data_IF_147914897502
#
_entry.id   IF_147914897502
#
_cell.length_a   1.000
_cell.length_b   1.000
_cell.length_c   1.000
_cell.angle_alpha   90.00
_cell.angle_beta   90.00
_cell.angle_gamma   90.00
#
_symmetry.space_group_name_H-M   'P 1'
#
loop_
_entity.id
_entity.type
_entity.pdbx_description
1 polymer ?
#
# COMPACT_ATOMS: atom_id res chain seq x y z
N UNK A 1 36.05 -11.16 12.83
CA UNK A 1 35.35 -11.66 13.47
C UNK A 1 34.92 -12.60 13.46
N UNK A 2 34.37 -13.47 14.30
CA UNK A 2 34.01 -14.71 14.26
C UNK A 2 32.79 -15.10 14.56
N UNK A 3 31.94 -15.44 13.73
CA UNK A 3 30.41 -15.93 13.36
C UNK A 3 30.04 -16.79 14.15
N UNK A 4 28.91 -16.91 15.46
CA UNK A 4 28.82 -16.97 16.82
C UNK A 4 28.22 -18.45 16.37
N UNK A 5 27.54 -18.51 15.13
CA UNK A 5 26.30 -19.48 14.28
C UNK A 5 27.54 -20.78 13.73
N UNK A 6 28.45 -20.45 13.24
CA UNK A 6 29.03 -21.80 12.39
C UNK A 6 30.29 -21.74 12.96
N UNK A 7 31.34 -20.48 13.77
CA UNK A 7 32.55 -20.84 14.43
C UNK A 7 33.23 -20.06 13.35
N UNK A 8 32.99 -19.90 12.00
CA UNK A 8 33.91 -19.34 10.99
C UNK A 8 34.38 -17.97 11.52
N UNK A 9 35.45 -17.75 10.99
CA UNK A 9 36.56 -16.28 11.43
C UNK A 9 36.45 -15.43 9.98
N UNK A 10 35.61 -14.67 9.66
CA UNK A 10 34.99 -13.84 8.81
C UNK A 10 35.61 -12.17 8.93
N UNK A 11 35.71 -11.85 7.67
CA UNK A 11 36.22 -10.23 7.59
C UNK A 11 35.27 -9.47 8.21
N UNK A 12 34.24 -9.65 8.29
CA UNK A 12 32.58 -8.76 8.12
C UNK A 12 31.56 -10.13 8.11
N UNK A 13 30.72 -10.05 9.23
CA UNK A 13 29.45 -10.34 9.07
C UNK A 13 28.71 -9.89 8.22
N UNK A 14 27.79 -10.32 7.16
CA UNK A 14 27.23 -9.84 6.17
C UNK A 14 25.85 -10.86 5.83
N UNK A 15 25.32 -9.96 5.30
CA UNK A 15 23.75 -10.91 5.37
C UNK A 15 24.03 -12.36 4.04
N UNK A 16 24.77 -11.92 3.15
CA UNK A 16 25.53 -13.21 2.37
C UNK A 16 25.94 -14.25 3.24
N UNK A 17 26.77 -14.19 4.26
CA UNK A 17 27.33 -15.37 5.22
C UNK A 17 26.29 -16.04 5.93
N UNK A 18 25.53 -14.70 6.26
CA UNK A 18 24.42 -15.41 7.47
C UNK A 18 23.39 -15.99 6.89
N UNK A 19 22.83 -15.62 5.79
CA UNK A 19 21.67 -16.21 5.54
C UNK A 19 22.06 -17.50 4.94
N UNK A 20 23.41 -18.37 4.50
CA UNK A 20 23.84 -19.36 4.08
C UNK A 20 24.20 -20.44 4.70
N UNK A 21 25.06 -19.63 6.41
CA UNK A 21 25.31 -20.36 7.27
C UNK A 21 24.50 -20.37 8.40
N UNK A 22 23.50 -19.75 8.30
CA UNK A 22 22.69 -20.02 9.05
C UNK A 22 20.81 -19.22 8.67
N UNK A 23 20.63 -19.14 7.71
CA UNK A 23 19.18 -18.49 7.34
C UNK A 23 18.86 -17.35 8.04
N UNK A 24 19.97 -16.38 8.81
CA UNK A 24 19.55 -15.35 9.44
C UNK A 24 20.13 -13.93 8.44
N UNK A 25 19.21 -12.79 8.67
CA UNK A 25 19.71 -11.76 8.21
C UNK A 25 20.52 -11.15 9.65
N UNK A 26 21.47 -10.02 9.01
CA UNK A 26 22.27 -9.60 9.90
C UNK A 26 21.01 -9.08 11.10
N UNK A 27 20.32 -8.13 10.91
CA UNK A 27 19.05 -8.02 12.20
C UNK A 27 18.97 -8.74 12.76
N UNK A 28 18.86 -9.89 12.13
CA UNK A 28 17.60 -11.10 13.37
C UNK A 28 19.15 -11.97 13.71
N UNK A 29 20.23 -11.53 13.37
CA UNK A 29 21.43 -12.51 13.87
C UNK A 29 21.61 -11.46 15.46
N UNK A 30 21.85 -10.30 15.08
CA UNK A 30 22.11 -9.15 16.46
C UNK A 30 21.02 -9.10 17.61
N UNK A 31 19.79 -9.39 16.84
CA UNK A 31 18.56 -9.73 18.09
C UNK A 31 19.12 -11.06 18.77
N UNK A 32 19.15 -11.77 17.90
CA UNK A 32 19.07 -13.22 18.28
C UNK A 32 20.67 -13.74 19.77
N UNK A 33 21.64 -13.24 19.00
CA UNK A 33 23.34 -13.34 20.26
C UNK A 33 23.28 -11.65 20.91
N UNK A 34 21.93 -10.81 21.08
CA UNK A 34 21.99 -9.44 21.98
C UNK A 34 23.06 -8.70 21.84
N UNK A 35 23.53 -8.48 20.61
CA UNK A 35 24.80 -7.58 19.94
C UNK A 35 23.67 -6.42 19.39
N UNK A 36 24.74 -5.10 19.50
CA UNK A 36 24.58 -4.16 19.32
C UNK A 36 24.79 -4.19 17.74
N UNK A 37 23.74 -3.34 16.88
CA UNK A 37 24.15 -3.95 15.27
C UNK A 37 25.26 -2.92 14.86
N UNK A 38 25.25 -1.75 15.48
CA UNK A 38 26.78 -0.95 15.11
C UNK A 38 27.95 -1.84 15.41
N UNK A 39 28.01 -2.89 16.42
CA UNK A 39 29.16 -3.92 16.66
C UNK A 39 29.43 -4.77 15.43
N UNK A 40 28.06 -5.07 14.21
CA UNK A 40 28.19 -6.10 13.56
C UNK A 40 28.74 -5.45 12.16
N UNK A 41 28.28 -4.14 12.08
CA UNK A 41 28.81 -3.34 10.92
C UNK A 41 30.13 -3.17 11.05
N UNK A 42 30.70 -3.17 10.24
CA UNK A 42 32.23 -2.81 9.86
C UNK A 42 32.45 -1.21 9.76
N UNK A 43 32.61 -0.95 11.19
CA UNK A 43 32.93 1.09 11.55
C UNK A 43 33.65 1.41 10.01
N UNK A 44 34.86 0.14 9.56
CA UNK A 44 36.07 1.15 8.16
C UNK A 44 34.83 1.07 6.90
N UNK A 45 33.94 0.14 7.13
CA UNK A 45 32.72 0.28 5.97
C UNK A 45 32.68 1.43 6.18
N UNK A 46 31.84 2.00 7.22
CA UNK A 46 31.05 3.12 7.56
C UNK A 46 31.66 4.56 7.36
N UNK A 47 33.00 3.99 7.86
CA UNK A 47 34.41 5.39 7.30
C UNK A 47 34.61 5.63 6.24
N UNK A 48 34.93 4.35 5.51
CA UNK A 48 34.95 4.13 4.06
C UNK A 48 33.91 4.87 3.15
N UNK A 49 32.29 4.99 3.60
CA UNK A 49 31.26 5.91 2.99
C UNK A 49 31.61 7.31 3.22
N UNK A 50 32.56 7.90 4.05
CA UNK A 50 32.72 9.26 4.28
C UNK A 50 33.95 9.81 3.24
N UNK A 51 34.84 8.44 2.61
CA UNK A 51 35.57 9.27 1.35
C UNK A 51 35.29 7.98 0.09
N UNK A 52 34.23 8.68 -0.79
CA UNK A 52 33.94 8.11 -2.21
C UNK A 52 35.11 7.65 -2.97
N UNK A 53 36.78 8.11 -3.21
CA UNK A 53 37.82 7.99 -3.54
C UNK A 53 38.02 6.96 -3.44
N UNK A 54 37.99 6.16 -2.31
CA UNK A 54 38.96 4.90 -1.77
C UNK A 54 37.51 3.46 -1.89
N UNK A 55 36.39 4.16 -2.57
CA UNK A 55 35.49 2.75 -2.44
C UNK A 55 35.50 1.91 -3.54
N UNK A 56 35.66 2.64 -4.98
CA UNK A 56 35.50 2.04 -6.06
C UNK A 56 36.17 2.56 -7.37
N UNK A 57 36.79 2.46 -7.26
CA UNK A 57 37.55 2.43 -8.90
C UNK A 57 35.99 1.84 -10.08
N UNK A 58 35.13 2.55 -10.12
CA UNK A 58 34.05 2.15 -10.71
C UNK A 58 33.76 1.52 -11.65
N UNK A 59 33.88 -0.48 -11.47
CA UNK A 59 34.10 -0.60 -12.97
C UNK A 59 32.99 -0.19 -13.48
N UNK A 60 33.30 -0.26 -15.02
CA UNK A 60 32.65 0.83 -15.77
C UNK A 60 31.38 0.12 -15.93
N UNK A 61 30.13 0.75 -15.25
CA UNK A 61 28.57 0.41 -15.19
C UNK A 61 28.00 0.96 -16.33
N UNK A 62 27.04 0.09 -17.11
CA UNK A 62 26.23 1.36 -18.39
C UNK A 62 25.86 2.31 -17.54
N UNK A 63 26.43 3.21 -17.88
CA UNK A 63 25.44 4.88 -17.41
C UNK A 63 23.80 4.98 -17.60
N UNK A 64 23.38 4.27 -18.77
CA UNK A 64 22.28 4.16 -19.30
C UNK A 64 21.35 3.62 -18.32
N UNK A 65 21.95 2.02 -17.55
CA UNK A 65 21.36 1.06 -16.57
C UNK A 65 21.24 2.09 -15.78
N UNK A 66 22.31 2.50 -15.41
CA UNK A 66 22.46 3.64 -13.88
C UNK A 66 21.05 4.49 -13.95
N UNK A 67 21.05 5.27 -14.99
CA UNK A 67 20.28 6.25 -14.93
C UNK A 67 18.88 5.87 -14.95
N UNK A 68 18.73 4.80 -15.81
CA UNK A 68 17.06 3.93 -15.76
C UNK A 68 16.54 3.34 -13.95
N UNK A 69 17.90 2.72 -13.08
CA UNK A 69 17.36 2.35 -12.12
C UNK A 69 17.22 3.75 -10.65
N UNK A 70 18.16 5.04 -11.29
CA UNK A 70 17.72 5.87 -10.90
C UNK A 70 16.79 6.57 -10.89
N UNK A 71 16.17 6.69 -12.43
CA UNK A 71 14.82 7.43 -12.80
C UNK A 71 13.61 6.33 -11.52
N UNK A 72 13.24 4.93 -11.59
CA UNK A 72 12.35 3.77 -11.10
C UNK A 72 12.77 4.31 -9.26
N UNK A 73 13.83 4.72 -8.76
CA UNK A 73 13.77 4.90 -7.53
C UNK A 73 12.91 5.91 -7.30
N UNK A 74 13.41 7.12 -8.20
CA UNK A 74 13.01 8.16 -8.20
C UNK A 74 11.40 8.33 -8.07
N UNK A 75 10.87 7.54 -9.05
CA UNK A 75 9.66 7.92 -9.32
C UNK A 75 8.78 6.62 -7.82
N UNK A 76 9.52 5.74 -7.62
CA UNK A 76 8.65 5.85 -6.52
C UNK A 76 9.15 6.64 -4.64
N UNK A 77 9.65 7.22 -4.96
CA UNK A 77 9.67 8.25 -4.06
C UNK A 77 10.74 7.58 -3.16
N UNK A 78 11.57 7.12 -3.52
CA UNK A 78 12.78 6.33 -2.60
C UNK A 78 14.04 7.14 -2.29
N UNK A 79 14.06 8.04 -3.40
CA UNK A 79 15.09 9.24 -3.31
C UNK A 79 14.38 10.19 -3.51
N UNK A 80 14.60 11.19 -2.32
CA UNK A 80 14.38 12.81 -1.19
C UNK A 80 15.35 13.65 -1.92
N UNK A 81 15.04 14.85 -2.26
CA UNK A 81 16.15 15.93 -2.04
C UNK A 81 16.92 15.73 -1.52
N UNK A 82 18.39 15.92 -1.98
CA UNK A 82 19.78 15.53 -0.93
C UNK A 82 20.14 14.14 -0.69
N UNK A 83 19.30 12.93 -1.69
CA UNK A 83 20.36 11.97 -1.71
C UNK A 83 19.81 11.04 -0.30
N UNK A 84 18.96 11.79 0.65
CA UNK A 84 18.70 10.96 1.52
C UNK A 84 17.17 9.94 1.45
N UNK A 85 17.14 9.23 2.02
CA UNK A 85 15.88 8.36 2.03
C UNK A 85 15.76 7.91 3.39
N UNK A 86 14.92 8.68 3.73
CA UNK A 86 13.88 8.83 5.64
C UNK A 86 13.08 7.23 5.17
N UNK A 87 13.12 6.54 5.87
CA UNK A 87 11.90 5.25 6.00
C UNK A 87 10.99 5.78 7.36
N UNK A 88 10.03 6.40 6.98
CA UNK A 88 8.75 6.38 7.24
C UNK A 88 8.47 4.91 8.02
N UNK A 89 7.75 5.00 9.66
CA UNK A 89 7.90 3.98 10.35
C UNK A 89 6.32 3.55 9.82
N UNK A 90 5.97 2.57 8.82
CA UNK A 90 4.76 2.08 8.37
C UNK A 90 5.21 1.58 7.00
N UNK A 91 6.75 2.10 6.20
CA UNK A 91 6.97 1.26 4.76
C UNK A 91 7.41 0.54 5.05
N UNK A 92 7.57 -0.34 5.83
CA UNK A 92 8.87 -1.25 6.25
C UNK A 92 9.18 -2.03 4.30
N UNK A 93 7.97 -2.51 3.57
CA UNK A 93 7.84 -3.23 2.67
C UNK A 93 9.17 -2.37 1.71
N UNK A 94 9.08 -1.69 1.53
CA UNK A 94 9.93 -0.71 0.40
C UNK A 94 11.73 -0.68 0.86
N UNK A 95 11.60 -0.75 2.34
CA UNK A 95 12.53 -0.91 2.89
C UNK A 95 13.38 -2.33 2.79
N UNK A 96 12.72 -3.30 2.82
CA UNK A 96 13.26 -4.86 2.53
C UNK A 96 13.83 -5.01 0.99
N UNK A 97 12.92 -4.58 0.27
CA UNK A 97 13.80 -4.65 -1.12
C UNK A 97 14.76 -3.84 -1.20
N UNK A 98 14.92 -2.89 -1.06
CA UNK A 98 15.77 -2.03 -1.19
C UNK A 98 17.14 -2.14 -0.05
N UNK A 99 17.16 -3.30 0.81
CA UNK A 99 17.92 -3.86 1.63
C UNK A 99 18.66 -5.15 0.83
N UNK A 100 17.25 -6.11 0.40
CA UNK A 100 17.78 -7.09 -0.55
C UNK A 100 18.76 -6.76 -1.95
N UNK A 101 18.58 -5.18 -2.04
CA UNK A 101 19.20 -5.12 -3.54
C UNK A 101 20.13 -4.58 -3.24
N UNK A 102 20.76 -4.10 -2.16
CA UNK A 102 22.06 -3.52 -1.94
C UNK A 102 22.76 -3.71 -2.67
N UNK A 103 23.78 -5.06 -2.62
CA UNK A 103 24.49 -5.09 -3.28
C UNK A 103 24.30 -5.40 -4.79
N UNK A 104 23.75 -5.40 -5.24
CA UNK A 104 22.85 -5.07 -6.76
C UNK A 104 23.08 -3.59 -7.09
N UNK A 105 22.58 -2.88 -6.41
CA UNK A 105 22.42 -1.13 -6.34
C UNK A 105 24.07 -1.20 -6.59
N UNK A 106 25.13 -1.55 -5.41
CA UNK A 106 26.00 -0.98 -5.32
C UNK A 106 27.03 -1.58 -6.43
N UNK A 107 26.74 -2.49 -7.34
CA UNK A 107 27.15 -2.14 -9.14
C UNK A 107 27.05 -1.20 -9.57
N UNK A 108 26.10 -0.91 -9.34
CA UNK A 108 25.50 0.56 -10.42
C UNK A 108 26.33 1.65 -9.64
N UNK A 109 26.99 1.91 -8.70
CA UNK A 109 27.74 3.00 -7.71
C UNK A 109 26.70 3.66 -6.91
N UNK A 110 25.51 3.09 -6.38
CA UNK A 110 24.93 3.46 -5.44
C UNK A 110 25.47 2.98 -4.27
N UNK A 111 25.53 3.70 -3.21
CA UNK A 111 25.75 3.76 -1.94
C UNK A 111 24.91 3.71 -1.04
N UNK A 112 24.75 2.35 0.08
CA UNK A 112 24.22 2.55 1.22
C UNK A 112 24.01 2.95 2.48
N UNK A 113 24.10 3.87 3.21
CA UNK A 113 24.29 4.12 4.87
C UNK A 113 22.95 4.44 5.21
N UNK A 114 23.08 3.41 6.85
CA UNK A 114 22.47 3.47 7.32
C UNK A 114 22.52 4.14 8.87
N UNK A 115 22.25 5.00 9.17
CA UNK A 115 22.42 6.02 10.53
C UNK A 115 20.88 5.67 11.68
N UNK A 116 21.35 6.54 12.68
CA UNK A 116 20.66 5.75 14.06
C UNK A 116 20.47 7.08 14.62
N UNK A 117 19.47 8.18 14.68
CA UNK A 117 18.81 8.99 14.96
C UNK A 117 17.60 8.75 16.33
N UNK A 118 18.09 9.38 17.13
CA UNK A 118 16.99 9.66 18.15
C UNK A 118 15.73 10.89 17.58
N UNK A 119 14.60 10.08 17.50
CA UNK A 119 13.36 11.00 17.49
C UNK A 119 12.85 11.86 18.57
N UNK A 120 13.27 12.85 18.83
CA UNK A 120 12.73 13.46 20.29
C UNK A 120 10.77 13.51 20.29
N UNK A 121 10.44 13.73 18.89
CA UNK A 121 8.83 13.69 19.15
C UNK A 121 7.96 12.27 19.48
N UNK A 122 9.01 11.30 19.15
CA UNK A 122 8.62 9.95 19.44
C UNK A 122 8.67 8.86 20.74
N UNK A 123 10.34 9.99 21.25
CA UNK A 123 11.38 8.96 22.22
C UNK A 123 11.86 8.27 21.67
N UNK A 124 12.18 8.09 20.38
CA UNK A 124 12.68 6.25 19.82
C UNK A 124 14.07 6.92 19.10
N UNK A 125 14.69 5.55 18.86
CA UNK A 125 15.83 5.44 17.86
C UNK A 125 15.10 5.20 16.71
N UNK A 126 15.16 6.39 15.59
CA UNK A 126 14.78 5.96 14.11
C UNK A 126 16.15 5.67 13.52
N UNK A 127 16.03 4.59 12.31
CA UNK A 127 16.85 4.06 11.52
C UNK A 127 17.12 5.06 10.36
N UNK A 128 17.92 5.95 9.67
CA UNK A 128 17.77 6.47 8.91
C UNK A 128 18.26 6.12 7.66
N UNK A 129 18.12 6.11 6.86
CA UNK A 129 18.71 5.13 5.42
C UNK A 129 19.03 6.31 4.71
N UNK A 130 20.62 6.45 4.10
CA UNK A 130 20.71 7.28 2.89
C UNK A 130 21.78 6.51 1.99
N UNK A 131 20.80 6.96 0.88
CA UNK A 131 21.52 6.24 -0.71
C UNK A 131 22.15 7.16 -1.09
N UNK A 132 23.45 7.16 -1.19
CA UNK A 132 23.91 8.20 -1.80
C UNK A 132 24.11 7.32 -3.37
N UNK A 133 23.63 9.20 -4.39
CA UNK A 133 23.79 8.47 -5.88
C UNK A 133 25.24 9.00 -6.50
N UNK A 134 26.35 8.78 -7.12
CA UNK A 134 27.12 9.65 -8.01
C UNK A 134 26.74 10.65 -8.42
N UNK A 135 27.66 11.34 -7.88
CA UNK A 135 27.55 13.06 -8.46
C UNK A 135 27.21 12.82 -10.00
N UNK A 136 27.56 11.71 -10.86
CA UNK A 136 27.49 11.84 -12.39
C UNK A 136 25.96 11.14 -12.99
N UNK A 137 25.41 10.70 -12.22
CA UNK A 137 23.99 10.21 -12.21
C UNK A 137 22.92 11.72 -12.00
N UNK A 138 23.29 12.55 -10.79
CA UNK A 138 23.05 13.80 -10.59
C UNK A 138 22.84 14.85 -11.30
N UNK A 139 23.94 15.23 -12.01
CA UNK A 139 24.09 15.94 -13.09
C UNK A 139 23.54 16.07 -14.90
N UNK A 140 23.05 14.49 -14.66
CA UNK A 140 22.26 13.69 -15.98
C UNK A 140 20.48 14.04 -15.43
N UNK A 141 20.21 14.35 -14.30
CA UNK A 141 18.62 14.23 -14.17
C UNK A 141 17.90 15.86 -14.23
N UNK A 142 18.74 16.71 -14.53
CA UNK A 142 17.50 17.88 -14.70
C UNK A 142 16.47 17.91 -15.64
N UNK A 143 17.07 16.90 -17.02
CA UNK A 143 16.09 16.81 -17.82
C UNK A 143 14.72 15.44 -17.45
N UNK A 144 15.44 14.95 -16.44
CA UNK A 144 14.27 13.70 -16.50
C UNK A 144 13.08 14.10 -16.39
N UNK A 145 12.69 15.13 -15.86
CA UNK A 145 11.35 15.30 -15.42
C UNK A 145 10.24 16.05 -16.34
N UNK A 146 10.58 16.44 -17.54
CA UNK A 146 10.26 17.29 -18.09
C UNK A 146 10.30 17.24 -19.76
N UNK A 147 10.46 15.60 -20.28
CA UNK A 147 10.40 15.31 -21.74
C UNK A 147 9.34 13.93 -21.76
N UNK A 148 8.61 14.80 -22.74
CA UNK A 148 7.04 13.97 -23.28
C UNK A 148 7.28 12.77 -23.84
N UNK A 149 8.84 12.39 -24.05
CA UNK A 149 9.44 11.54 -24.70
C UNK A 149 10.25 10.21 -23.74
N UNK A 150 9.21 8.71 -24.09
CA UNK A 150 9.63 7.95 -23.26
C UNK A 150 11.53 7.77 -22.67
N UNK A 151 11.92 7.65 -22.30
CA UNK A 151 13.58 7.58 -21.98
C UNK A 151 13.88 6.29 -22.54
N UNK A 152 15.16 5.78 -23.10
CA UNK A 152 14.93 4.63 -23.44
C UNK A 152 15.61 3.62 -22.94
N UNK A 153 15.42 4.13 -21.78
CA UNK A 153 15.44 3.03 -20.51
C UNK A 153 14.16 3.07 -19.57
N UNK A 154 13.08 3.13 -20.58
CA UNK A 154 11.85 3.02 -19.30
C UNK A 154 11.66 2.02 -19.15
N UNK A 155 11.71 1.29 -19.79
CA UNK A 155 11.17 -0.42 -18.76
C UNK A 155 11.92 -0.76 -18.02
N UNK A 156 13.15 -0.54 -18.37
CA UNK A 156 14.17 -1.15 -16.61
C UNK A 156 13.69 -0.15 -15.55
N UNK A 157 13.32 1.53 -16.18
CA UNK A 157 13.43 2.13 -14.88
C UNK A 157 11.82 1.71 -14.30
N UNK A 158 10.72 1.32 -15.11
CA UNK A 158 9.85 0.68 -14.34
C UNK A 158 9.48 -0.65 -14.00
N UNK A 159 10.72 -1.84 -14.39
CA UNK A 159 11.13 -2.62 -13.49
C UNK A 159 11.39 -2.51 -11.93
N UNK A 160 12.42 -1.34 -11.84
CA UNK A 160 12.73 -0.77 -10.75
C UNK A 160 11.71 -0.55 -9.79
N UNK A 161 10.85 0.22 -10.55
CA UNK A 161 9.83 0.73 -9.89
C UNK A 161 9.23 0.03 -9.24
N UNK A 162 8.36 -1.13 -9.81
CA UNK A 162 7.46 -1.96 -9.74
C UNK A 162 8.39 -2.85 -8.83
N UNK A 163 9.64 -3.45 -8.98
CA UNK A 163 10.05 -4.27 -7.80
C UNK A 163 10.53 -3.77 -6.76
N UNK A 164 9.95 -1.97 -6.19
CA UNK A 164 10.34 -1.90 -5.03
C UNK A 164 9.11 -1.33 -4.11
N UNK A 165 8.27 -0.65 -5.01
CA UNK A 165 6.94 -0.28 -4.92
C UNK A 165 5.50 -0.83 -4.72
N UNK A 166 5.92 -1.69 -5.96
CA UNK A 166 4.63 -2.41 -6.43
C UNK A 166 4.05 -3.00 -5.68
N UNK A 167 3.30 -3.26 -5.54
CA UNK A 167 2.06 -4.07 -4.76
C UNK A 167 0.84 -4.95 -5.19
N UNK A 168 1.37 -6.47 -5.45
CA UNK A 168 0.06 -7.12 -6.16
C UNK A 168 -0.75 -7.31 -5.01
N UNK A 169 -1.55 -7.40 -5.70
CA UNK A 169 -3.53 -7.54 -4.74
C UNK A 169 -4.15 -8.51 -5.39
N UNK A 170 -4.61 -9.49 -5.20
CA UNK A 170 -5.81 -10.48 -6.15
C UNK A 170 -5.57 -10.18 -7.56
N UNK A 171 -4.06 -10.51 -7.99
CA UNK A 171 -3.75 -10.42 -9.23
C UNK A 171 -3.92 -8.33 -9.75
N UNK A 172 -3.70 -7.60 -8.84
CA UNK A 172 -3.82 -6.00 -9.84
C UNK A 172 -3.05 -5.48 -9.26
N UNK A 173 -1.83 -4.82 -10.01
CA UNK A 173 -0.72 -4.46 -9.64
C UNK A 173 -1.29 -3.24 -9.07
N UNK A 174 -0.77 -2.57 -7.69
CA UNK A 174 -1.07 -1.09 -7.21
C UNK A 174 0.71 -0.23 -7.14
N UNK A 175 0.71 0.96 -7.68
CA UNK A 175 1.79 1.56 -7.59
C UNK A 175 0.95 2.85 -6.59
N UNK A 176 2.02 3.39 -5.35
CA UNK A 176 1.80 4.41 -4.84
C UNK A 176 2.68 5.01 -5.06
N UNK A 177 2.56 6.27 -5.83
CA UNK A 177 3.35 7.68 -6.15
C UNK A 177 3.24 8.60 -5.42
N UNK A 178 4.82 9.55 -5.48
CA UNK A 178 5.12 10.70 -4.57
C UNK A 178 3.90 12.08 -4.59
N UNK A 179 4.06 11.82 -6.24
CA UNK A 179 3.47 13.03 -7.42
C UNK A 179 3.00 12.82 -8.60
N UNK A 180 1.98 13.45 -9.32
CA UNK A 180 1.25 13.48 -10.81
C UNK A 180 2.34 12.97 -11.72
N UNK A 181 4.01 14.02 -11.72
CA UNK A 181 4.47 14.16 -12.44
C UNK A 181 4.70 12.46 -13.27
N UNK A 182 5.50 11.66 -12.25
CA UNK A 182 5.32 10.19 -12.70
C UNK A 182 4.22 9.61 -13.11
N UNK A 183 3.48 9.42 -11.98
CA UNK A 183 2.10 9.13 -12.77
C UNK A 183 2.08 9.06 -13.95
N UNK A 184 1.75 10.35 -14.69
CA UNK A 184 1.06 10.66 -15.96
C UNK A 184 2.25 9.75 -17.27
N UNK A 185 3.63 9.88 -16.77
CA UNK A 185 4.22 9.11 -17.71
C UNK A 185 4.44 7.83 -17.81
N UNK A 186 3.81 7.31 -16.62
CA UNK A 186 4.13 6.17 -16.58
C UNK A 186 2.51 5.41 -16.78
N UNK A 187 1.16 6.23 -16.88
CA UNK A 187 0.08 6.25 -17.67
C UNK A 187 0.24 6.29 -19.59
N UNK A 188 0.68 7.07 -20.00
CA UNK A 188 0.76 7.43 -21.46
C UNK A 188 1.21 6.58 -22.07
N UNK A 189 3.06 6.24 -21.12
CA UNK A 189 3.75 5.11 -21.84
C UNK A 189 3.02 3.19 -21.63
N UNK A 190 2.40 3.01 -20.65
CA UNK A 190 1.41 2.10 -20.78
C UNK A 190 0.53 1.74 -21.43
N UNK A 191 0.08 2.99 -21.57
CA UNK A 191 -1.11 3.04 -22.71
C UNK A 191 -0.64 2.75 -24.31
N UNK A 192 0.76 3.20 -24.68
CA UNK A 192 1.23 2.63 -25.57
C UNK A 192 1.36 1.23 -26.08
N UNK A 193 1.74 0.80 -24.86
CA UNK A 193 1.98 -0.73 -24.95
C UNK A 193 0.68 -1.33 -24.46
N UNK A 194 -0.68 -0.93 -24.87
CA UNK A 194 -1.71 -1.67 -24.34
C UNK A 194 -2.19 -1.52 -22.76
N UNK A 195 -1.30 -1.51 -21.93
CA UNK A 195 -1.55 -1.51 -20.51
C UNK A 195 -2.48 -0.22 -20.01
N UNK A 196 -3.64 -0.49 -19.13
CA UNK A 196 -4.58 0.85 -18.80
C UNK A 196 -4.60 0.63 -17.23
N UNK A 197 -4.33 1.82 -16.64
CA UNK A 197 -4.28 2.05 -15.45
C UNK A 197 -5.78 2.90 -14.68
N UNK A 198 -6.09 2.41 -13.66
CA UNK A 198 -6.94 3.79 -12.83
C UNK A 198 -6.04 4.21 -12.12
N UNK A 199 -6.84 5.52 -11.91
CA UNK A 199 -6.02 6.67 -11.19
C UNK A 199 -7.07 6.11 -9.55
N UNK A 200 -7.11 6.43 -8.68
CA UNK A 200 -7.46 6.30 -7.21
C UNK A 200 -7.02 7.29 -6.25
N UNK A 201 -8.10 7.79 -5.40
CA UNK A 201 -7.96 8.60 -4.09
C UNK A 201 -6.75 7.92 -3.43
N UNK A 202 -5.89 8.70 -3.18
CA UNK A 202 -4.59 8.15 -2.65
C UNK A 202 -5.33 7.87 -0.92
N UNK A 203 -5.17 6.87 -0.64
CA UNK A 203 -5.46 5.93 0.63
C UNK A 203 -5.06 7.07 2.27
N UNK A 204 -4.14 7.93 2.11
CA UNK A 204 -4.41 8.78 2.74
C UNK A 204 -3.80 10.59 2.59
N UNK A 205 -4.35 11.26 3.34
CA UNK A 205 -3.17 13.00 2.95
C UNK A 205 -3.00 13.11 2.39
N UNK A 206 -1.96 12.24 1.98
CA UNK A 206 -0.84 13.06 0.74
C UNK A 206 -0.57 13.12 -0.60
N UNK A 207 -0.46 13.99 -1.48
CA UNK A 207 -0.30 14.59 -2.21
C UNK A 207 -0.03 13.82 -3.28
N UNK A 208 0.01 11.92 -3.09
CA UNK A 208 0.76 11.45 -3.61
C UNK A 208 -1.09 10.54 -4.86
N UNK A 209 0.14 10.18 -5.68
CA UNK A 209 -1.02 9.20 -6.37
C UNK A 209 -1.37 7.78 -6.33
N UNK A 210 -2.05 6.87 -6.39
CA UNK A 210 -2.35 5.70 -6.14
C UNK A 210 -2.57 5.70 -7.53
N UNK A 211 -2.03 4.54 -8.40
CA UNK A 211 -2.45 3.71 -9.74
C UNK A 211 -2.69 2.09 -9.19
N UNK A 212 -3.67 1.85 -10.31
CA UNK A 212 -3.89 0.86 -9.99
C UNK A 212 -4.04 0.15 -11.44
N UNK A 213 -3.33 -1.06 -11.64
CA UNK A 213 -4.00 -1.80 -13.39
C UNK A 213 -5.55 -1.92 -13.52
N UNK A 214 -5.72 -1.71 -14.28
CA UNK A 214 -7.46 -1.49 -14.61
C UNK A 214 -8.00 -3.09 -14.67
N UNK A 215 -7.26 -3.92 -15.72
CA UNK A 215 -7.89 -5.31 -14.97
C UNK A 215 -6.44 -6.41 -14.97
N UNK A 216 -7.03 -7.48 -14.59
CA UNK A 216 -5.69 -8.61 -14.32
C UNK A 216 -4.71 -8.84 -15.88
N UNK A 217 -5.51 -9.15 -16.46
CA UNK A 217 -4.44 -8.60 -17.74
C UNK A 217 -3.80 -7.72 -18.21
N UNK A 218 -3.96 -6.55 -17.90
CA UNK A 218 -3.05 -5.44 -18.09
C UNK A 218 -2.16 -5.60 -16.78
N UNK A 219 -2.13 -6.22 -15.83
CA UNK A 219 -1.11 -6.46 -14.55
C UNK A 219 -0.23 -7.64 -15.40
N UNK A 220 -0.73 -8.66 -16.08
CA UNK A 220 -0.07 -9.62 -16.62
C UNK A 220 1.11 -9.11 -17.66
N UNK A 221 0.16 -8.52 -18.46
CA UNK A 221 1.27 -7.65 -19.75
C UNK A 221 2.02 -6.97 -19.08
N UNK A 222 1.86 -6.06 -18.29
CA UNK A 222 2.71 -5.46 -17.88
C UNK A 222 3.85 -5.92 -17.29
N UNK A 223 3.84 -6.97 -16.65
CA UNK A 223 4.83 -8.37 -15.82
C UNK A 223 5.44 -9.06 -16.86
N UNK A 224 4.99 -9.04 -17.95
CA UNK A 224 5.41 -9.90 -19.44
C UNK A 224 6.07 -8.47 -19.87
N UNK A 225 5.65 -7.48 -20.41
CA UNK A 225 6.49 -6.73 -20.59
C UNK A 225 7.72 -6.32 -19.99
N UNK A 226 8.16 -6.12 -18.86
CA UNK A 226 9.32 -6.18 -17.82
C UNK A 226 9.53 -7.18 -17.00
N UNK A 227 9.31 -8.29 -17.72
CA UNK A 227 10.03 -9.64 -17.32
C UNK A 227 11.59 -9.77 -16.87
N UNK A 228 11.95 -9.75 -18.48
CA UNK A 228 13.54 -9.61 -18.52
C UNK A 228 14.08 -8.55 -17.74
N UNK A 229 13.77 -7.86 -17.61
CA UNK A 229 14.36 -6.27 -16.22
C UNK A 229 13.81 -6.77 -15.31
N UNK A 230 13.07 -7.14 -14.75
CA UNK A 230 12.58 -8.01 -13.20
C UNK A 230 13.59 -8.78 -13.24
N UNK A 231 13.76 -9.94 -13.90
CA UNK A 231 14.67 -10.92 -13.51
C UNK A 231 16.07 -10.44 -13.32
N UNK A 232 17.02 -9.46 -13.64
CA UNK A 232 17.84 -8.92 -13.14
C UNK A 232 17.91 -8.31 -11.97
N UNK A 233 16.75 -7.89 -11.36
CA UNK A 233 16.77 -7.27 -9.91
C UNK A 233 16.43 -8.31 -9.15
N UNK A 234 17.33 -8.74 -7.82
CA UNK A 234 17.55 -9.62 -7.19
C UNK A 234 16.06 -9.53 -6.25
N UNK A 235 15.39 -10.92 -6.28
CA UNK A 235 14.15 -11.47 -5.64
C UNK A 235 12.55 -10.85 -6.03
N UNK A 236 12.74 -9.76 -7.15
CA UNK A 236 11.70 -9.46 -7.42
C UNK A 236 10.97 -10.10 -8.41
N UNK A 237 10.85 -11.10 -8.95
CA UNK A 237 10.31 -11.89 -9.55
C UNK A 237 9.22 -12.45 -8.63
N UNK A 238 9.62 -13.14 -7.34
CA UNK A 238 9.13 -13.88 -6.00
C UNK A 238 8.18 -13.49 -5.64
N UNK A 239 7.96 -11.90 -6.11
CA UNK A 239 7.14 -10.91 -5.36
C UNK A 239 5.55 -11.20 -6.17
N UNK A 240 5.92 -11.41 -7.86
CA UNK A 240 5.13 -11.48 -8.57
C UNK A 240 4.47 -12.78 -9.06
N UNK A 241 5.45 -13.87 -8.88
CA UNK A 241 5.01 -15.37 -9.00
C UNK A 241 5.20 -15.85 -7.94
N UNK A 242 3.93 -15.36 -7.28
CA UNK A 242 3.87 -15.99 -5.68
C UNK A 242 3.36 -16.97 -5.57
N UNK A 243 4.26 -18.52 -5.29
CA UNK A 243 3.69 -19.93 -5.05
C UNK A 243 3.44 -20.59 -3.28
N UNK A 244 3.36 -19.08 -2.62
CA UNK A 244 3.01 -19.31 -1.39
C UNK A 244 1.80 -19.20 -1.12
N UNK A 245 0.96 -19.62 -0.04
CA UNK A 245 -0.22 -20.18 0.09
C UNK A 245 -0.82 -18.81 0.43
N UNK A 246 -2.27 -19.06 -0.28
CA UNK A 246 -3.61 -18.26 0.11
C UNK A 246 -4.08 -18.16 1.46
N UNK A 247 -4.36 -17.14 2.30
CA UNK A 247 -4.71 -16.74 3.30
C UNK A 247 -5.75 -15.71 3.44
N UNK A 248 -7.04 -15.95 4.20
CA UNK A 248 -7.57 -14.79 4.61
C UNK A 248 -7.53 -14.05 5.99
N UNK A 249 -7.00 -12.90 5.96
CA UNK A 249 -7.12 -11.86 6.77
C UNK A 249 -8.17 -10.93 7.21
N UNK A 250 -8.30 -10.79 8.41
CA UNK A 250 -9.29 -9.90 8.74
C UNK A 250 -9.06 -8.51 9.83
N UNK A 251 -9.39 -7.84 9.36
CA UNK A 251 -9.41 -6.18 9.97
C UNK A 251 -10.16 -5.77 10.71
N UNK A 252 -10.54 -5.61 12.19
CA UNK A 252 -11.59 -4.77 12.80
C UNK A 252 -12.19 -3.70 13.02
N UNK A 253 -12.47 -2.73 12.73
CA UNK A 253 -13.20 -1.17 12.74
C UNK A 253 -14.19 -1.01 13.40
N UNK A 254 -14.58 -0.23 13.84
CA UNK A 254 -15.34 0.27 14.97
C UNK A 254 -15.98 1.83 14.84
N UNK A 255 -16.90 2.09 14.65
CA UNK A 255 -17.74 2.99 14.37
C UNK A 255 -19.21 3.67 14.93
N UNK A 256 -19.65 5.04 15.59
CA UNK A 256 -20.25 4.94 16.27
C UNK A 256 -21.50 5.48 15.53
N UNK A 257 -22.98 5.19 14.78
CA UNK A 257 -23.43 5.90 13.98
C UNK A 257 -24.95 5.86 14.48
N UNK A 258 -26.09 6.94 14.23
CA UNK A 258 -27.26 6.84 14.46
C UNK A 258 -27.77 6.57 12.74
N UNK A 259 -28.86 6.16 12.76
CA UNK A 259 -29.72 6.15 12.08
C UNK A 259 -31.47 5.78 12.23
N UNK A 260 -32.10 5.72 10.69
CA UNK A 260 -33.67 4.96 11.07
C UNK A 260 -33.82 4.51 9.51
N UNK A 261 -35.06 3.26 9.80
CA UNK A 261 -35.74 3.00 8.51
C UNK A 261 -36.61 3.57 8.13
N UNK A 262 -36.59 4.17 7.03
CA UNK A 262 -37.71 5.18 6.65
C UNK A 262 -39.37 4.10 5.89
N UNK A 263 -40.56 4.11 6.48
CA UNK A 263 -41.72 3.39 6.44
C UNK A 263 -41.38 2.53 7.11
N UNK A 264 -41.02 2.17 7.98
CA UNK A 264 -40.80 1.15 8.94
C UNK A 264 -41.80 0.80 9.89
N UNK A 265 -42.93 -0.58 9.92
CA UNK A 265 -44.01 -0.27 10.83
C UNK A 265 -43.69 -0.28 12.14
N UNK A 266 -42.08 -0.31 12.84
CA UNK A 266 -42.31 -0.94 14.26
C UNK A 266 -40.92 -0.01 14.65
N UNK A 267 -40.20 0.08 15.88
CA UNK A 267 -39.46 0.71 16.24
C UNK A 267 -38.24 1.51 15.08
N UNK A 268 -38.07 0.63 14.64
CA UNK A 268 -36.56 0.77 13.89
C UNK A 268 -37.24 2.08 12.62
N UNK A 269 -37.96 2.63 12.77
CA UNK A 269 -38.73 3.93 11.90
C UNK A 269 -38.50 5.26 13.00
N UNK A 270 -37.91 5.19 14.05
CA UNK A 270 -37.48 5.88 15.16
C UNK A 270 -35.83 6.09 15.06
N UNK A 271 -35.21 7.21 15.28
CA UNK A 271 -33.81 7.61 15.17
C UNK A 271 -33.34 6.57 16.19
N UNK A 272 -32.88 5.84 15.76
CA UNK A 272 -31.33 4.98 17.10
C UNK A 272 -30.35 4.60 16.39
N UNK A 273 -29.54 3.82 17.31
CA UNK A 273 -28.53 3.77 16.98
C UNK A 273 -27.30 3.20 17.87
N UNK A 274 -26.46 2.86 17.21
CA UNK A 274 -24.89 2.15 18.49
C UNK A 274 -23.83 2.12 17.84
N UNK A 275 -22.90 1.45 18.80
CA UNK A 275 -21.67 1.31 17.98
C UNK A 275 -21.36 -0.27 17.03
N UNK A 276 -21.30 0.26 15.69
CA UNK A 276 -20.96 -0.73 14.74
C UNK A 276 -19.71 -1.21 14.69
N UNK A 277 -19.66 -2.57 14.47
CA UNK A 277 -18.51 -2.86 14.47
C UNK A 277 -18.44 -3.87 13.19
N UNK A 278 -17.02 -3.61 12.50
CA UNK A 278 -16.91 -4.19 10.59
C UNK A 278 -15.80 -5.06 11.32
N UNK A 279 -15.98 -6.06 10.58
CA UNK A 279 -14.90 -6.65 10.05
C UNK A 279 -14.68 -6.94 8.45
N UNK A 280 -13.21 -5.98 8.12
CA UNK A 280 -13.07 -6.31 6.37
C UNK A 280 -12.51 -7.61 6.26
N UNK A 281 -12.96 -8.68 5.57
CA UNK A 281 -12.10 -9.84 5.09
C UNK A 281 -11.04 -9.91 3.83
N UNK A 282 -9.82 -10.15 3.89
CA UNK A 282 -9.29 -10.02 2.56
C UNK A 282 -8.84 -11.22 2.41
N UNK A 283 -8.53 -11.83 1.22
CA UNK A 283 -7.88 -13.38 0.62
C UNK A 283 -6.93 -13.06 -0.33
N UNK A 284 -5.74 -13.18 -0.02
CA UNK A 284 -4.67 -13.45 -1.36
C UNK A 284 -3.63 -14.12 -0.81
N UNK A 285 -2.46 -14.72 -1.92
CA UNK A 285 -1.75 -15.37 -1.60
C UNK A 285 -0.27 -14.50 -0.66
N UNK A 286 0.50 -14.98 0.08
CA UNK A 286 1.59 -14.44 0.61
C UNK A 286 2.28 -14.04 0.13
N UNK A 287 3.31 -12.62 0.14
CA UNK A 287 4.13 -11.81 -0.16
C UNK A 287 5.47 -12.60 0.35
N UNK A 288 6.34 -13.47 -0.60
CA UNK A 288 6.84 -13.60 -0.03
C UNK A 288 8.15 -12.91 0.55
N UNK A 289 8.24 -11.59 -0.18
CA UNK A 289 9.56 -10.44 0.62
C UNK A 289 9.08 -10.28 2.16
N UNK A 290 7.35 -9.94 2.48
CA UNK A 290 6.78 -9.32 3.43
C UNK A 290 6.43 -10.06 4.16
N UNK A 291 6.41 -11.46 3.76
CA UNK A 291 5.59 -12.31 4.54
C UNK A 291 3.91 -12.16 4.84
N UNK A 292 3.47 -10.82 4.06
CA UNK A 292 1.91 -10.29 4.67
C UNK A 292 0.98 -10.75 3.11
N UNK A 293 -0.59 -10.75 3.24
CA UNK A 293 -1.53 -10.85 2.24
C UNK A 293 -1.52 -9.09 1.53
N UNK A 294 -1.94 -8.38 2.89
CA UNK A 294 -1.70 -6.99 2.97
C UNK A 294 -1.50 -6.63 3.93
N UNK A 295 -0.99 -5.06 3.87
CA UNK A 295 -0.45 -4.27 4.52
C UNK A 295 -1.74 -3.66 5.93
N UNK A 296 -1.57 -4.20 7.23
CA UNK A 296 -2.54 -4.02 8.22
C UNK A 296 -3.10 -2.01 8.24
N UNK A 297 -1.70 -1.88 8.11
CA UNK A 297 -2.01 -0.16 8.12
C UNK A 297 -2.41 0.02 6.69
N UNK A 298 -2.24 -0.29 5.77
CA UNK A 298 -2.79 0.31 4.55
C UNK A 298 -4.32 0.28 4.66
N UNK A 299 -5.13 -1.24 4.87
CA UNK A 299 -6.23 -1.59 5.38
C UNK A 299 -6.44 -0.75 6.08
N UNK A 300 -6.10 -0.34 6.83
CA UNK A 300 -7.01 0.52 8.06
C UNK A 300 -7.22 1.86 7.13
N UNK A 301 -6.24 2.37 6.80
CA UNK A 301 -6.22 3.52 6.03
C UNK A 301 -7.12 3.66 5.05
N UNK A 302 -7.40 2.89 4.50
CA UNK A 302 -8.51 3.04 3.40
C UNK A 302 -9.58 2.56 3.72
N UNK A 303 -10.20 1.67 4.91
CA UNK A 303 -11.61 1.62 5.37
C UNK A 303 -11.68 2.94 6.19
N UNK A 304 -10.85 3.44 7.04
CA UNK A 304 -11.25 5.22 7.39
C UNK A 304 -11.48 5.98 6.48
N UNK A 305 -10.86 6.21 5.65
CA UNK A 305 -10.84 7.37 4.96
C UNK A 305 -12.30 7.14 3.88
N UNK A 306 -12.59 5.87 3.36
CA UNK A 306 -13.58 5.37 2.61
C UNK A 306 -14.95 5.23 3.27
N UNK A 307 -15.02 4.90 4.39
CA UNK A 307 -15.69 4.70 5.36
C UNK A 307 -16.19 5.22 6.88
N UNK A 308 -15.11 5.00 7.87
CA UNK A 308 -15.30 5.39 9.11
C UNK A 308 -15.83 7.15 9.19
N UNK A 309 -14.62 7.69 8.45
CA UNK A 309 -14.33 9.02 8.83
C UNK A 309 -15.88 9.99 7.94
N UNK A 310 -16.86 9.12 7.28
CA UNK A 310 -17.84 9.28 6.88
C UNK A 310 -19.10 8.96 7.62
N UNK A 311 -18.82 8.41 8.49
CA UNK A 311 -20.04 7.51 9.21
C UNK A 311 -20.32 7.86 10.70
N UNK A 312 -18.52 7.71 11.46
CA UNK A 312 -18.41 7.96 12.58
C UNK A 312 -19.11 9.28 13.45
N UNK A 313 -19.99 9.22 14.37
CA UNK A 313 -20.97 10.12 14.74
C UNK A 313 -21.63 11.19 13.99
N UNK A 314 -22.57 10.33 12.72
CA UNK A 314 -23.03 10.97 12.13
C UNK A 314 -24.51 10.16 11.83
N UNK A 315 -25.57 10.64 11.32
CA UNK A 315 -26.70 9.87 10.85
C UNK A 315 -26.23 8.89 9.88
N UNK A 316 -26.70 7.83 9.56
CA UNK A 316 -26.09 6.74 8.31
C UNK A 316 -27.15 7.57 7.01
N UNK A 317 -28.72 8.24 7.18
CA UNK A 317 -29.51 8.65 6.48
C UNK A 317 -28.91 10.02 5.49
N UNK A 318 -28.08 10.73 6.63
CA UNK A 318 -27.87 11.88 6.24
C UNK A 318 -26.31 11.88 5.71
N UNK A 319 -25.25 11.21 5.74
CA UNK A 319 -24.32 10.67 5.55
C UNK A 319 -24.01 10.56 4.38
N UNK A 320 -24.61 9.96 3.41
CA UNK A 320 -24.91 9.55 1.77
C UNK A 320 -26.05 9.96 0.88
N UNK A 321 -26.30 9.52 -0.03
CA UNK A 321 -27.34 9.51 -0.67
C UNK A 321 -27.74 8.12 -1.27
N UNK A 322 -27.28 7.10 -0.91
CA UNK A 322 -27.45 5.86 -1.30
C UNK A 322 -28.00 5.19 -0.14
N UNK A 323 -28.04 5.50 1.34
CA UNK A 323 -28.70 5.43 2.26
C UNK A 323 -29.96 6.36 3.42
N UNK A 324 -30.11 7.21 2.37
CA UNK A 324 -30.97 8.03 2.40
C UNK A 324 -32.50 7.10 2.75
N UNK A 325 -33.17 6.87 2.25
CA UNK A 325 -34.04 5.52 1.99
C UNK A 325 -34.26 4.82 3.06
N UNK A 326 -33.16 4.01 3.24
CA UNK A 326 -32.90 2.70 4.35
C UNK A 326 -31.25 2.81 4.62
N UNK A 327 -31.00 2.87 5.70
CA UNK A 327 -29.83 2.56 6.21
C UNK A 327 -29.95 1.28 7.06
N UNK A 328 -30.54 0.40 6.36
CA UNK A 328 -30.06 -1.03 7.35
C UNK A 328 -29.29 -1.35 7.37
N UNK A 329 -28.04 -2.73 7.91
CA UNK A 329 -27.28 -2.97 8.40
C UNK A 329 -27.04 -4.05 6.78
N UNK A 330 -27.76 -4.02 5.92
CA UNK A 330 -27.43 -4.85 4.81
C UNK A 330 -27.03 -3.85 3.61
N UNK A 331 -28.12 -2.76 4.13
CA UNK A 331 -27.69 -1.48 2.81
C UNK A 331 -26.47 -1.14 2.93
N UNK A 332 -25.78 -0.80 4.67
CA UNK A 332 -24.55 -0.46 4.73
C UNK A 332 -23.64 -1.15 4.23
N UNK A 333 -23.63 -2.90 4.35
CA UNK A 333 -22.57 -3.51 3.82
C UNK A 333 -22.62 -3.65 2.40
N UNK A 334 -23.47 -3.52 1.73
CA UNK A 334 -23.58 -3.17 0.22
C UNK A 334 -22.52 -2.25 -0.18
N UNK A 335 -23.05 -0.93 0.83
CA UNK A 335 -22.54 0.45 0.73
C UNK A 335 -20.72 0.40 0.95
N UNK A 336 -20.48 0.10 1.85
CA UNK A 336 -19.36 -0.40 2.09
C UNK A 336 -18.37 -1.11 1.61
N UNK A 337 -18.94 -2.14 1.06
CA UNK A 337 -18.21 -3.35 -0.10
C UNK A 337 -17.64 -1.99 -1.78
N UNK A 338 -18.98 -1.59 -2.44
CA UNK A 338 -18.58 -0.95 -3.35
C UNK A 338 -17.34 0.49 -2.41
N UNK A 339 -17.67 0.96 -1.61
CA UNK A 339 -16.31 1.87 -1.45
C UNK A 339 -15.22 0.57 -1.25
N UNK A 340 -15.03 -0.02 -0.79
CA UNK A 340 -13.66 -0.65 -0.64
C UNK A 340 -13.54 -1.60 -1.84
N UNK A 341 -13.99 -1.80 -2.90
CA UNK A 341 -13.90 -3.46 -3.38
C UNK A 341 -12.64 -2.58 -4.73
N UNK A 342 -12.41 -1.30 -5.29
CA UNK A 342 -11.64 -1.13 -6.12
C UNK A 342 -10.22 -0.86 -5.08
N UNK A 343 -9.86 -0.72 -3.90
CA UNK A 343 -8.98 -0.91 -3.35
C UNK A 343 -8.50 -1.63 -2.76
N UNK A 344 -9.68 -2.47 -2.37
CA UNK A 344 -9.09 -3.97 -2.06
C UNK A 344 -9.42 -4.67 -2.31
N UNK A 345 -9.04 -5.40 -3.81
CA UNK A 345 -9.57 -6.67 -4.70
C UNK A 345 -9.74 -7.99 -4.18
N UNK A 346 -9.00 -7.91 -3.50
CA UNK A 346 -9.06 -8.96 -2.46
C UNK A 346 -10.01 -9.31 -1.43
N UNK A 347 -10.87 -8.56 -1.35
CA UNK A 347 -11.82 -8.65 -0.33
C UNK A 347 -12.65 -9.39 -0.43
N UNK A 348 -13.00 -10.75 0.66
CA UNK A 348 -14.24 -11.62 0.48
C UNK A 348 -15.52 -11.53 0.90
N UNK A 349 -15.25 -11.17 2.39
CA UNK A 349 -16.50 -10.97 3.26
C UNK A 349 -16.11 -9.36 4.01
N UNK A 350 -17.52 -8.88 4.17
CA UNK A 350 -17.68 -7.82 5.41
C UNK A 350 -18.85 -8.47 6.31
N UNK A 351 -18.62 -8.43 7.42
CA UNK A 351 -18.92 -8.61 8.80
C UNK A 351 -19.45 -7.80 9.25
N UNK A 352 -20.95 -6.95 10.10
CA UNK A 352 -20.85 -5.81 9.79
C UNK A 352 -22.02 -6.12 11.17
N UNK A 353 -21.56 -5.73 12.28
CA UNK A 353 -22.70 -6.24 13.61
C UNK A 353 -23.06 -4.24 14.22
N UNK A 354 -24.77 -4.70 14.10
CA UNK A 354 -25.05 -3.33 14.40
C UNK A 354 -25.34 -3.54 15.93
N UNK A 355 -25.54 -4.59 16.37
CA UNK A 355 -25.63 -5.13 17.94
C UNK A 355 -24.95 -6.17 17.80
N UNK A 356 -24.63 -6.47 19.59
CA UNK A 356 -23.93 -7.89 19.86
C UNK A 356 -24.63 -9.05 19.23
N UNK A 357 -25.97 -8.95 19.24
CA UNK A 357 -26.44 -10.03 18.73
C UNK A 357 -27.56 -9.90 17.21
N UNK A 358 -27.03 -8.71 16.61
CA UNK A 358 -27.72 -8.80 15.14
C UNK A 358 -26.36 -8.52 14.04
N UNK A 359 -25.89 -9.39 12.86
CA UNK A 359 -25.31 -8.50 11.81
C UNK A 359 -25.74 -9.06 10.66
N UNK A 360 -24.66 -8.81 9.30
CA UNK A 360 -25.25 -8.50 8.53
C UNK A 360 -23.47 -9.68 7.90
N UNK A 361 -23.49 -10.39 7.17
CA UNK A 361 -22.41 -11.05 6.92
C UNK A 361 -22.82 -10.71 4.78
N UNK A 362 -21.96 -10.05 4.15
CA UNK A 362 -22.06 -9.71 2.76
C UNK A 362 -20.56 -10.00 1.99
N UNK A 363 -20.95 -11.31 0.84
CA UNK A 363 -19.84 -11.07 0.31
C UNK A 363 -20.47 -10.58 -1.61
N UNK A 364 -19.84 -9.68 -1.72
CA UNK A 364 -20.34 -8.70 -2.97
C UNK A 364 -19.66 -9.32 -4.18
N UNK A 365 -19.79 -8.49 -5.38
CA UNK A 365 -18.88 -8.80 -6.11
C UNK A 365 -17.39 -8.44 -6.38
N UNK A 366 -17.04 -9.40 -7.42
CA UNK A 366 -15.45 -8.90 -7.12
C UNK A 366 -15.35 -7.84 -8.03
N UNK A 367 -14.04 -7.05 -8.26
CA UNK A 367 -13.44 -5.86 -8.85
C UNK A 367 -13.92 -6.07 -10.15
N UNK A 368 -13.77 -6.99 -10.97
CA UNK A 368 -14.42 -7.52 -12.53
C UNK A 368 -15.42 -7.00 -13.02
N UNK A 369 -16.15 -7.71 -11.67
CA UNK A 369 -18.14 -7.83 -11.48
C UNK A 369 -18.45 -6.63 -11.69
N UNK A 370 -17.85 -6.01 -10.23
CA UNK A 370 -18.20 -4.32 -9.86
C UNK A 370 -17.98 -3.57 -11.07
N UNK A 371 -16.62 -3.18 -11.71
CA UNK A 371 -16.08 -2.81 -13.40
C UNK A 371 -17.31 -2.81 -14.67
N UNK A 372 -17.64 -4.72 -14.59
CA UNK A 372 -18.64 -4.69 -15.27
C UNK A 372 -19.97 -4.43 -15.64
N UNK A 373 -20.56 -3.83 -14.31
CA UNK A 373 -21.48 -3.14 -14.29
C UNK A 373 -22.14 -1.87 -13.91
N UNK A 374 -20.49 -1.05 -14.70
CA UNK A 374 -20.63 0.10 -15.21
C UNK A 374 -20.20 1.17 -13.72
N UNK A 375 -19.66 0.52 -12.29
CA UNK A 375 -19.41 1.41 -11.10
C UNK A 375 -20.49 1.86 -10.46
N UNK A 376 -22.03 1.85 -11.18
CA UNK A 376 -22.95 2.09 -10.93
C UNK A 376 -23.02 1.62 -9.54
N UNK A 377 -23.34 2.66 -8.53
CA UNK A 377 -24.34 1.82 -7.40
C UNK A 377 -25.28 0.89 -6.91
N UNK A 378 -25.22 -0.10 -6.88
CA UNK A 378 -26.04 -1.39 -6.72
C UNK A 378 -27.37 -0.85 -5.50
N UNK A 379 -27.04 0.28 -4.84
CA UNK A 379 -28.04 0.44 -4.09
C UNK A 379 -28.56 2.12 -4.65
N UNK A 380 -28.31 2.53 -5.76
CA UNK A 380 -28.49 3.63 -6.80
C UNK A 380 -29.63 3.09 -7.65
N UNK A 381 -29.25 1.78 -8.23
CA UNK A 381 -30.23 1.34 -9.23
C UNK A 381 -31.46 1.11 -8.33
N UNK A 382 -31.25 0.02 -7.01
CA UNK A 382 -32.25 -0.04 -6.24
C UNK A 382 -33.59 1.14 -5.82
N UNK A 383 -32.95 2.20 -5.56
CA UNK A 383 -33.51 3.61 -5.55
C UNK A 383 -34.15 4.12 -6.90
N UNK A 384 -33.21 3.96 -8.10
CA UNK A 384 -34.23 4.98 -8.52
C UNK A 384 -35.81 4.45 -9.32
N UNK A 385 -35.68 3.31 -8.66
CA UNK A 385 -36.92 2.90 -9.13
C UNK A 385 -38.40 3.65 -8.22
N UNK A 386 -38.15 4.61 -7.34
CA UNK A 386 -38.75 5.13 -5.97
C UNK A 386 -38.78 6.63 -6.00
N UNK A 387 -37.62 6.79 -5.76
CA UNK A 387 -37.64 8.79 -5.89
C UNK A 387 -36.10 8.67 -5.59
N UNK A 388 -35.76 9.48 -6.49
CA UNK A 388 -34.57 10.01 -6.18
C UNK A 388 -33.86 10.81 -5.31
N UNK A 389 -32.58 10.07 -5.12
CA UNK A 389 -31.87 10.17 -3.63
C UNK A 389 -31.67 11.98 -2.94
N UNK A 390 -31.62 13.00 -3.90
CA UNK A 390 -32.32 13.78 -3.11
C UNK A 390 -33.58 14.35 -2.61
N UNK A 391 -34.39 14.04 -3.52
CA UNK A 391 -35.83 13.88 -3.20
C UNK A 391 -36.19 13.41 -1.75
N UNK A 392 -35.47 12.08 -1.53
CA UNK A 392 -35.81 11.13 -0.46
C UNK A 392 -35.26 12.34 0.79
N UNK A 393 -34.20 13.05 0.05
CA UNK A 393 -33.17 13.55 1.59
C UNK A 393 -34.38 14.86 1.90
N UNK A 394 -34.75 15.39 1.17
CA UNK A 394 -35.47 16.40 1.31
C UNK A 394 -36.53 15.94 2.03
N UNK A 395 -37.26 14.94 1.37
CA UNK A 395 -38.61 14.45 2.31
C UNK A 395 -38.40 13.77 3.59
N UNK A 396 -37.20 13.45 3.86
CA UNK A 396 -36.48 13.23 5.52
C UNK A 396 -36.61 14.14 5.93
N UNK A 397 -36.27 15.19 5.47
CA UNK A 397 -35.56 16.99 6.25
C UNK A 397 -37.36 17.26 6.88
N UNK A 398 -37.85 16.69 5.45
CA UNK A 398 -39.11 17.57 6.19
C UNK A 398 -39.93 17.38 7.14
N UNK A 399 -40.01 15.89 7.25
CA UNK A 399 -40.09 14.72 8.62
C UNK A 399 -39.37 14.32 9.09
N UNK A 400 -38.86 15.05 9.83
CA UNK A 400 -37.81 14.29 11.16
C UNK A 400 -38.21 13.08 11.50
N UNK A 401 -37.41 12.22 12.25
CA UNK A 401 -37.69 11.11 13.03
C UNK A 401 -37.96 11.40 13.78
N UNK A 402 -38.70 10.79 14.76
CA UNK A 402 -38.85 11.19 16.51
C UNK A 402 -37.67 10.56 17.17
N UNK A 403 -37.18 11.40 17.77
CA UNK A 403 -36.13 10.93 18.88
C UNK A 403 -36.03 10.31 20.05
N UNK A 404 -36.69 8.65 20.01
CA UNK A 404 -36.28 7.85 20.86
C UNK A 404 -35.68 7.78 22.14
N UNK A 405 -35.25 8.18 22.86
CA UNK A 405 -34.59 7.97 23.73
C UNK A 405 -35.07 6.74 25.08
N UNK A 406 -34.23 5.47 23.91
CA UNK A 406 -34.13 4.52 25.00
C UNK A 406 -33.58 4.45 26.19
N UNK A 407 -34.41 4.98 27.12
CA UNK A 407 -33.80 4.42 28.50
C UNK A 407 -33.75 2.96 28.50
N UNK A 408 -32.68 2.47 28.93
CA UNK A 408 -31.95 1.49 29.34
C UNK A 408 -32.64 1.02 30.62
N UNK A 409 -33.65 0.10 30.57
CA UNK A 409 -34.41 0.29 31.76
C UNK A 409 -33.40 -0.93 32.30
N UNK A 410 -32.44 0.02 33.65
CA UNK A 410 -31.68 -1.01 34.53
C UNK A 410 -33.08 -2.00 34.95
N UNK A 411 -32.52 -3.48 34.62
CA UNK A 411 -33.19 -4.63 35.50
C UNK A 411 -32.55 -6.08 35.74
#
# INVERSE_FOLDING_TARGET
>A
MQCLECGSAVANLDNSHLLRCCSLTLQEYAIRHHLPLDLLIDRELLNRADNPEDYLRPKAYPSEQARAIYRGLKWGGLLQKEETFTIVPGEIRRLDMLLWNLQWLSEYGFLFRQEYRYAEETHRVVAVNRLKVPAAHLALNADAHLSPVPPPDFLLSLAVLVAHIGELQAGYLFLQLPGRAAGETIMAEACRHGIEFRELDAADQSDGLLLRTLTRSDTQHLLALIKDDLMVIPCAMERFDRKTPEVTVSKELIFDAAHFITDHPAKCSNLHGGRYLLHVKVRDRIDPVTGCVVDYGYLKRVANRRVIDRFDHHNLNYATSELAWRSSTEMLCVFIWEQLIEYLPGLVELQLYETTQSWCNYSGPTLEAFQLSGSDSLLTHFIDGKLGASQLRDLIRETPPTLEIIAKSQS
#
